data_IF_192630157892
#
_entry.id   IF_192630157892
#
_cell.length_a   1.000
_cell.length_b   1.000
_cell.length_c   1.000
_cell.angle_alpha   90.00
_cell.angle_beta   90.00
_cell.angle_gamma   90.00
#
_symmetry.space_group_name_H-M   'P 1'
#
loop_
_entity.id
_entity.type
_entity.pdbx_description
1 polymer ?
#
# COMPACT_ATOMS: atom_id res chain seq x y z
N UNK A 1 4.89 11.37 -4.20
CA UNK A 1 4.02 10.50 -3.74
C UNK A 1 2.76 10.98 -4.76
N UNK A 2 2.24 9.79 -5.42
CA UNK A 2 0.82 9.63 -6.08
C UNK A 2 -0.27 10.00 -4.84
N UNK A 3 -1.49 10.88 -5.20
CA UNK A 3 -2.41 10.42 -4.24
C UNK A 3 -3.48 9.54 -4.19
N UNK A 4 -3.64 8.26 -3.81
CA UNK A 4 -4.57 7.77 -4.20
C UNK A 4 -5.89 8.06 -3.40
N UNK A 5 -6.74 7.84 -4.05
CA UNK A 5 -8.12 8.35 -3.23
C UNK A 5 -8.92 7.39 -2.90
N UNK A 6 -9.74 7.06 -1.80
CA UNK A 6 -10.50 5.76 -1.52
C UNK A 6 -11.18 5.27 -2.44
N UNK A 7 -11.86 6.05 -3.21
CA UNK A 7 -12.50 5.66 -3.87
C UNK A 7 -12.50 4.93 -5.28
N UNK A 8 -11.17 5.30 -5.58
CA UNK A 8 -10.24 4.34 -6.72
C UNK A 8 -10.09 3.24 -6.24
N UNK A 9 -10.07 2.57 -4.87
CA UNK A 9 -10.18 1.18 -4.67
C UNK A 9 -11.15 0.20 -4.85
N UNK A 10 -10.75 -1.17 -4.71
CA UNK A 10 -11.30 -2.19 -5.16
C UNK A 10 -12.44 -2.84 -3.80
N UNK A 11 -11.75 -2.37 -2.93
CA UNK A 11 -11.79 -2.84 -1.41
C UNK A 11 -11.93 -1.78 -0.58
N UNK A 12 -12.99 -2.30 0.15
CA UNK A 12 -13.67 -1.10 1.42
C UNK A 12 -12.37 -1.56 2.48
N UNK A 13 -11.95 -0.54 3.28
CA UNK A 13 -10.88 -0.44 4.12
C UNK A 13 -11.51 -0.38 5.44
N UNK A 14 -11.18 -0.24 6.78
CA UNK A 14 -11.90 0.41 7.74
C UNK A 14 -10.91 1.35 8.57
N UNK A 15 -11.86 2.59 8.51
CA UNK A 15 -11.21 4.14 9.20
C UNK A 15 -10.74 4.18 10.58
N UNK A 16 -9.79 3.68 10.52
CA UNK A 16 -9.18 3.28 12.47
C UNK A 16 -8.91 4.98 12.61
N UNK A 17 -9.98 6.02 13.12
CA UNK A 17 -9.68 7.07 13.20
C UNK A 17 -8.80 7.64 14.60
N UNK A 18 -8.85 6.57 15.71
CA UNK A 18 -7.71 6.62 16.32
C UNK A 18 -6.69 6.40 16.25
N UNK A 19 -5.84 6.21 14.94
CA UNK A 19 -4.25 6.07 14.09
C UNK A 19 -4.40 7.18 13.37
N UNK A 20 -5.33 7.93 13.13
CA UNK A 20 -5.38 8.98 11.52
C UNK A 20 -4.50 9.71 11.70
N UNK A 21 -4.52 10.46 13.12
CA UNK A 21 -3.14 11.71 12.66
C UNK A 21 -1.49 11.33 12.96
N UNK A 22 -1.70 9.83 12.93
CA UNK A 22 0.04 9.37 13.70
C UNK A 22 0.79 9.64 11.75
N UNK A 23 1.84 9.76 12.12
CA UNK A 23 2.72 9.28 10.85
C UNK A 23 2.34 8.31 10.22
N UNK A 24 2.47 8.51 8.92
CA UNK A 24 2.23 7.46 7.83
C UNK A 24 3.70 7.21 7.13
N UNK A 25 3.35 5.89 5.90
CA UNK A 25 4.50 6.21 5.48
C UNK A 25 4.70 7.26 4.50
N UNK A 26 5.99 7.52 4.51
CA UNK A 26 6.71 8.16 3.76
C UNK A 26 8.23 7.83 2.77
N UNK A 27 8.06 6.87 2.89
CA UNK A 27 9.80 6.41 2.47
C UNK A 27 10.68 5.37 3.38
N UNK A 28 11.60 4.78 3.21
CA UNK A 28 12.52 4.12 3.59
C UNK A 28 13.17 5.00 4.03
N UNK A 29 13.96 4.56 5.55
CA UNK A 29 13.58 2.96 6.16
C UNK A 29 12.46 3.40 7.08
N UNK A 30 11.14 2.43 6.82
CA UNK A 30 10.49 2.52 7.98
C UNK A 30 10.07 0.98 8.56
N UNK A 31 10.91 1.25 9.53
CA UNK A 31 10.02 -0.60 10.50
C UNK A 31 9.30 -0.70 11.41
N UNK A 32 8.05 0.77 11.54
CA UNK A 32 7.24 0.84 12.17
C UNK A 32 6.03 -0.50 11.04
N UNK A 33 5.22 -1.39 12.43
CA UNK A 33 4.16 -2.04 11.62
C UNK A 33 2.94 -1.40 10.85
N UNK A 34 2.55 -2.01 10.04
CA UNK A 34 1.35 -1.61 8.87
C UNK A 34 0.69 -2.29 9.52
N UNK A 35 -1.04 -1.70 9.06
CA UNK A 35 -2.22 -2.20 9.34
C UNK A 35 -2.72 -2.29 8.28
N UNK A 36 -3.11 -3.39 7.83
CA UNK A 36 -3.64 -4.26 6.21
C UNK A 36 -5.03 -3.74 6.05
N UNK A 37 -5.64 -3.32 7.20
CA UNK A 37 -7.26 -3.41 7.49
C UNK A 37 -7.32 -1.57 7.63
N UNK A 38 -6.46 -0.99 7.63
CA UNK A 38 -6.52 0.55 7.84
C UNK A 38 -6.35 1.32 6.44
N UNK A 39 -7.74 2.06 6.37
CA UNK A 39 -7.78 2.85 4.63
C UNK A 39 -6.55 4.30 5.21
N UNK A 40 -6.22 4.45 6.47
CA UNK A 40 -5.11 5.82 6.63
C UNK A 40 -4.07 5.29 6.22
N UNK A 41 -3.33 3.66 6.15
CA UNK A 41 -2.24 3.20 6.08
C UNK A 41 -2.20 2.74 4.76
N UNK A 42 -3.17 2.19 3.78
CA UNK A 42 -3.34 1.21 2.67
C UNK A 42 -3.29 2.80 1.43
N UNK A 43 -3.54 3.89 1.98
CA UNK A 43 -3.81 4.60 0.67
C UNK A 43 -2.24 5.06 0.65
N UNK A 44 -1.52 5.57 1.31
CA UNK A 44 -0.21 6.51 1.15
C UNK A 44 1.07 5.02 1.15
N UNK A 45 0.81 3.75 1.14
CA UNK A 45 1.34 2.89 1.11
C UNK A 45 1.30 2.15 -0.50
N UNK A 46 0.26 2.08 -1.11
CA UNK A 46 -0.41 2.01 -2.18
C UNK A 46 0.52 3.21 -3.56
N UNK A 47 -0.16 4.19 -2.88
CA UNK A 47 0.16 5.68 -3.46
C UNK A 47 2.28 5.44 -3.90
N UNK A 48 2.72 5.34 -2.70
CA UNK A 48 4.22 5.13 -3.12
C UNK A 48 4.47 4.35 -3.79
N UNK A 49 4.10 2.63 -4.01
CA UNK A 49 4.51 1.77 -4.57
C UNK A 49 3.97 2.29 -6.36
N UNK A 50 3.06 2.97 -6.30
CA UNK A 50 2.52 3.32 -7.39
C UNK A 50 3.25 4.37 -8.39
N UNK A 51 3.70 5.37 -7.58
CA UNK A 51 5.04 6.25 -7.79
C UNK A 51 6.59 5.75 -8.09
N UNK A 52 6.26 4.69 -7.47
CA UNK A 52 8.09 4.07 -7.71
C UNK A 52 8.02 2.89 -8.77
N UNK A 53 6.84 2.52 -9.15
CA UNK A 53 6.10 2.18 -10.60
C UNK A 53 6.31 2.65 -11.73
N UNK A 54 5.97 4.14 -11.48
CA UNK A 54 6.01 5.19 -12.26
C UNK A 54 4.86 5.08 -13.00
N UNK A 55 3.61 4.57 -12.39
CA UNK A 55 1.93 4.51 -13.47
C UNK A 55 1.32 4.89 -12.34
N UNK A 56 0.02 5.65 -12.81
CA UNK A 56 -1.46 6.02 -12.32
C UNK A 56 -2.48 4.75 -12.64
N UNK A 57 -2.00 4.20 -13.09
CA UNK A 57 -3.27 2.77 -14.09
C UNK A 57 -4.03 2.55 -12.66
N UNK A 58 -5.47 2.36 -12.64
CA UNK A 58 -6.30 2.05 -11.65
C UNK A 58 -6.06 0.08 -11.61
N UNK A 59 -5.92 -0.18 -13.18
CA UNK A 59 -5.56 -1.60 -13.58
C UNK A 59 -4.31 -2.34 -12.27
N UNK A 60 -3.39 -1.49 -12.26
CA UNK A 60 -2.34 -1.77 -11.39
C UNK A 60 -2.70 -1.36 -9.87
N UNK A 61 -3.53 -0.27 -9.33
CA UNK A 61 -3.62 -0.10 -8.35
C UNK A 61 -4.61 -1.37 -7.38
N UNK A 62 -5.45 -1.88 -8.23
CA UNK A 62 -6.01 -3.07 -8.20
C UNK A 62 -5.54 -4.59 -7.84
N UNK A 63 -4.44 -4.00 -8.86
CA UNK A 63 -3.49 -5.91 -8.86
C UNK A 63 -2.87 -5.38 -7.08
N UNK A 64 -2.79 -4.60 -6.97
CA UNK A 64 -1.58 -3.88 -5.95
C UNK A 64 -2.17 -4.42 -4.46
N UNK A 65 -3.70 -3.79 -4.49
CA UNK A 65 -4.72 -4.46 -3.61
C UNK A 65 -5.06 -5.62 -3.47
N UNK A 66 -5.10 -6.53 -4.61
CA UNK A 66 -4.90 -8.15 -4.62
C UNK A 66 -3.44 -8.81 -3.77
N UNK A 67 -2.76 -8.17 -4.15
CA UNK A 67 -1.18 -8.54 -3.49
C UNK A 67 -1.08 -8.63 -2.39
N UNK A 68 -1.82 -7.10 -1.52
CA UNK A 68 -1.95 -7.01 -0.61
C UNK A 68 -2.79 -7.60 0.41
N UNK A 69 -3.71 -8.41 -0.23
CA UNK A 69 -4.59 -9.74 0.72
C UNK A 69 -3.79 -10.79 0.38
N UNK A 70 -3.48 -11.15 -0.52
CA UNK A 70 -2.68 -12.79 -0.40
C UNK A 70 -1.41 -12.43 0.14
N UNK A 71 -1.16 -11.21 0.43
CA UNK A 71 0.32 -11.06 1.58
C UNK A 71 0.68 -11.83 2.56
N UNK A 72 1.48 -12.56 2.54
CA UNK A 72 2.12 -13.63 3.41
C UNK A 72 2.17 -12.84 5.14
N UNK A 73 1.34 -13.75 6.15
CA UNK A 73 1.55 -12.85 7.06
C UNK A 73 2.63 -12.67 8.44
N UNK A 74 3.65 -13.21 8.01
CA UNK A 74 5.32 -12.92 7.93
C UNK A 74 5.68 -11.56 7.89
N UNK A 75 5.36 -10.94 7.05
CA UNK A 75 5.50 -9.67 6.41
C UNK A 75 4.77 -8.42 7.50
N UNK A 76 5.35 -7.67 7.99
CA UNK A 76 4.66 -7.21 8.93
C UNK A 76 5.10 -5.75 9.39
N UNK A 77 6.30 -4.94 8.74
CA UNK A 77 7.01 -3.68 8.71
C UNK A 77 6.27 -2.82 7.51
N UNK A 78 6.00 -1.63 7.74
CA UNK A 78 5.57 -0.96 6.56
C UNK A 78 7.16 -0.76 5.40
N UNK A 79 8.25 -1.11 5.86
CA UNK A 79 9.02 -1.26 4.61
C UNK A 79 9.23 -2.55 3.88
N UNK A 80 8.71 -3.61 4.89
CA UNK A 80 8.63 -5.24 4.23
C UNK A 80 7.53 -4.92 3.15
N UNK A 81 6.02 -4.29 3.52
CA UNK A 81 5.07 -4.21 2.56
C UNK A 81 4.98 -3.44 1.53
N UNK A 82 6.23 -2.13 1.11
CA UNK A 82 6.64 -1.82 0.14
C UNK A 82 7.43 -2.41 -0.71
N UNK A 83 8.37 -3.13 -0.08
CA UNK A 83 9.51 -3.97 -0.81
C UNK A 83 8.67 -5.48 -1.86
N UNK A 84 7.61 -5.65 -0.75
CA UNK A 84 7.17 -6.94 -1.63
C UNK A 84 5.95 -6.35 -2.48
N UNK A 85 5.10 -5.42 -1.92
CA UNK A 85 3.99 -4.98 -3.47
C UNK A 85 5.14 -4.30 -4.48
N UNK A 86 6.03 -3.81 -4.35
CA UNK A 86 6.52 -3.04 -5.61
C UNK A 86 7.29 -4.36 -6.65
N UNK A 87 8.10 -5.67 -5.59
CA UNK A 87 8.52 -6.59 -6.48
C UNK A 87 7.74 -7.61 -7.13
N UNK A 88 6.65 -7.79 -6.40
CA UNK A 88 5.46 -8.28 -6.55
C UNK A 88 4.85 -7.99 -7.80
N UNK A 89 4.70 -6.59 -8.16
CA UNK A 89 3.74 -6.14 -9.37
C UNK A 89 4.91 -5.80 -10.29
N UNK A 90 6.14 -5.54 -10.37
CA UNK A 90 7.33 -6.02 -11.47
C UNK A 90 7.13 -6.93 -11.94
N UNK A 91 7.06 -7.73 -11.25
CA UNK A 91 6.82 -9.31 -11.78
C UNK A 91 5.74 -9.93 -12.50
N UNK A 92 4.67 -9.31 -12.00
CA UNK A 92 3.49 -9.28 -12.20
C UNK A 92 2.95 -8.42 -14.16
N UNK A 93 3.97 -7.29 -14.37
CA UNK A 93 4.09 -6.53 -15.17
C UNK A 93 4.74 -6.86 -16.27
N UNK A 94 5.52 -7.73 -16.12
CA UNK A 94 7.21 -8.11 -17.21
C UNK A 94 6.61 -8.94 -17.90
#
# INVERSE_FOLDING_TARGET
>A
MLIVKAFDLKFKYRKYIETRDEPKFDGLPDPAPFNRDDLYEVLPMLGAVMDRLGTADGEVLHLLEDLLNEMPRCIVSREEVYEYLYRMAEENLA
#
